data_IF_468489394870
#
_entry.id   IF_468489394870
#
_cell.length_a   1.000
_cell.length_b   1.000
_cell.length_c   1.000
_cell.angle_alpha   90.00
_cell.angle_beta   90.00
_cell.angle_gamma   90.00
#
_symmetry.space_group_name_H-M   'P 1'
#
loop_
_entity.id
_entity.type
_entity.pdbx_description
1 polymer ?
#
# COMPACT_ATOMS: atom_id res chain seq x y z
N UNK A 1 -7.39 -13.29 -79.41
CA UNK A 1 -8.09 -12.61 -78.87
C UNK A 1 -8.66 -12.75 -77.81
N UNK A 2 -9.88 -13.90 -78.14
CA UNK A 2 -10.66 -14.69 -77.71
C UNK A 2 -10.72 -15.34 -76.64
N UNK A 3 -9.04 -16.10 -76.25
CA UNK A 3 -8.63 -17.19 -75.12
C UNK A 3 -8.24 -16.69 -74.08
N UNK A 4 -7.78 -15.18 -74.04
CA UNK A 4 -7.42 -14.15 -72.95
C UNK A 4 -8.53 -13.63 -72.27
N UNK A 5 -9.51 -13.67 -72.75
CA UNK A 5 -11.09 -13.51 -72.10
C UNK A 5 -11.70 -14.52 -71.07
N UNK A 6 -11.63 -15.66 -71.77
CA UNK A 6 -12.23 -16.74 -70.99
C UNK A 6 -11.60 -17.38 -69.73
N UNK A 7 -9.99 -16.95 -69.76
CA UNK A 7 -9.31 -17.54 -69.02
C UNK A 7 -9.27 -16.64 -67.92
N UNK A 8 -9.90 -14.76 -67.77
CA UNK A 8 -10.29 -14.27 -67.11
C UNK A 8 -11.12 -14.39 -66.53
N UNK A 9 -12.24 -14.60 -67.11
CA UNK A 9 -13.56 -14.93 -66.68
C UNK A 9 -13.44 -16.20 -65.60
N UNK A 10 -12.77 -17.32 -65.88
CA UNK A 10 -12.78 -18.42 -65.29
C UNK A 10 -11.86 -17.96 -63.62
N UNK A 11 -11.13 -17.24 -63.58
CA UNK A 11 -10.74 -17.24 -62.40
C UNK A 11 -10.98 -16.05 -61.61
N UNK A 12 -12.06 -15.19 -62.09
CA UNK A 12 -12.85 -14.38 -61.38
C UNK A 12 -13.88 -15.47 -60.51
N UNK A 13 -14.63 -16.03 -61.44
CA UNK A 13 -15.57 -17.16 -61.02
C UNK A 13 -14.92 -18.42 -60.29
N UNK A 14 -13.89 -18.72 -60.30
CA UNK A 14 -12.94 -19.17 -58.37
C UNK A 14 -12.23 -18.40 -58.07
N UNK A 15 -12.34 -17.13 -57.55
CA UNK A 15 -12.18 -16.38 -56.46
C UNK A 15 -13.72 -16.46 -55.70
N UNK A 16 -14.42 -16.20 -56.35
CA UNK A 16 -15.91 -16.03 -55.88
C UNK A 16 -16.31 -17.37 -55.00
N UNK A 17 -15.97 -18.36 -55.13
CA UNK A 17 -16.36 -19.77 -54.41
C UNK A 17 -15.16 -19.89 -53.55
N UNK A 18 -14.62 -19.46 -53.22
CA UNK A 18 -13.33 -19.90 -52.29
C UNK A 18 -13.92 -18.45 -50.69
N UNK A 19 -14.61 -17.15 -51.19
CA UNK A 19 -15.16 -15.83 -50.39
C UNK A 19 -16.30 -16.59 -49.11
N UNK A 20 -17.17 -17.85 -49.23
CA UNK A 20 -18.08 -18.37 -48.90
C UNK A 20 -18.26 -19.26 -47.44
N UNK A 21 -16.35 -19.27 -47.36
CA UNK A 21 -16.10 -20.66 -46.23
C UNK A 21 -15.81 -19.35 -44.94
N UNK A 22 -15.78 -18.56 -44.89
CA UNK A 22 -15.60 -17.90 -43.28
C UNK A 22 -16.93 -17.20 -43.24
N UNK A 23 -16.87 -17.78 -41.72
CA UNK A 23 -18.05 -17.25 -40.41
C UNK A 23 -19.22 -18.11 -40.48
N UNK A 24 -19.02 -19.61 -40.11
CA UNK A 24 -19.97 -19.89 -39.19
C UNK A 24 -19.67 -19.97 -37.85
N UNK A 25 -19.84 -18.36 -37.17
CA UNK A 25 -19.86 -18.22 -36.02
C UNK A 25 -21.09 -19.15 -35.10
N UNK A 26 -20.43 -19.72 -34.41
CA UNK A 26 -21.38 -21.28 -34.02
C UNK A 26 -22.18 -20.52 -32.70
N UNK A 27 -23.72 -21.14 -33.42
CA UNK A 27 -24.89 -20.52 -32.72
C UNK A 27 -24.82 -20.71 -31.64
N UNK A 28 -25.76 -19.78 -30.66
CA UNK A 28 -25.41 -19.97 -28.98
C UNK A 28 -26.53 -21.23 -28.80
N UNK A 29 -26.25 -22.39 -28.30
CA UNK A 29 -26.88 -23.29 -28.08
C UNK A 29 -27.31 -23.03 -26.45
N UNK A 30 -26.73 -22.10 -25.68
CA UNK A 30 -27.42 -21.82 -24.79
C UNK A 30 -27.70 -20.52 -24.25
N UNK A 31 -28.61 -20.26 -23.86
CA UNK A 31 -29.20 -18.83 -23.52
C UNK A 31 -29.72 -18.70 -22.34
N UNK A 32 -28.16 -17.94 -21.54
CA UNK A 32 -28.61 -17.44 -20.19
C UNK A 32 -29.16 -16.07 -19.72
N UNK A 33 -30.44 -16.07 -18.58
CA UNK A 33 -31.22 -14.90 -18.88
C UNK A 33 -30.31 -13.54 -18.16
N UNK A 34 -29.00 -14.03 -17.41
CA UNK A 34 -27.89 -12.78 -17.64
C UNK A 34 -26.57 -13.37 -17.64
N UNK A 35 -25.74 -13.01 -18.24
CA UNK A 35 -23.95 -13.48 -18.38
C UNK A 35 -23.42 -12.71 -17.54
N UNK A 36 -23.66 -11.63 -16.21
CA UNK A 36 -22.81 -11.04 -15.53
C UNK A 36 -24.14 -11.01 -14.23
N UNK A 37 -23.20 -11.08 -13.25
CA UNK A 37 -23.43 -10.70 -11.81
C UNK A 37 -23.01 -10.04 -11.45
N UNK A 38 -23.24 -8.59 -10.69
CA UNK A 38 -22.70 -8.01 -9.52
C UNK A 38 -22.96 -8.22 -8.16
N UNK A 39 -21.78 -8.59 -7.37
CA UNK A 39 -22.04 -8.72 -5.99
C UNK A 39 -22.25 -7.41 -5.20
N UNK A 40 -21.96 -6.29 -5.95
CA UNK A 40 -21.80 -4.83 -5.00
C UNK A 40 -20.54 -5.03 -4.14
N UNK A 41 -20.69 -4.00 -2.96
CA UNK A 41 -20.15 -4.36 -2.05
C UNK A 41 -19.85 -5.40 -0.91
N UNK A 42 -19.22 -6.34 -0.98
CA UNK A 42 -19.31 -7.64 -0.16
C UNK A 42 -17.82 -7.30 1.07
N UNK A 43 -18.34 -7.81 1.80
CA UNK A 43 -17.01 -7.43 2.97
C UNK A 43 -16.04 -8.93 2.69
N UNK A 44 -14.21 -8.52 2.94
CA UNK A 44 -13.55 -9.41 3.17
C UNK A 44 -13.92 -10.61 4.05
N UNK A 45 -14.60 -10.51 5.63
CA UNK A 45 -15.13 -11.40 6.21
C UNK A 45 -16.15 -11.77 6.33
N UNK A 46 -16.45 -11.16 5.55
CA UNK A 46 -18.26 -11.97 5.36
C UNK A 46 -18.86 -12.98 5.04
N UNK A 47 -17.83 -13.61 4.71
CA UNK A 47 -17.40 -15.04 4.07
C UNK A 47 -17.50 -15.07 2.55
N UNK A 48 -18.04 -16.67 1.78
CA UNK A 48 -18.19 -16.52 0.59
C UNK A 48 -19.65 -15.94 0.00
N UNK A 49 -19.63 -15.36 -1.21
CA UNK A 49 -20.82 -15.06 -1.31
C UNK A 49 -21.35 -16.23 -3.04
N UNK A 50 -22.33 -16.20 -3.06
CA UNK A 50 -22.60 -17.56 -4.60
C UNK A 50 -24.26 -16.62 -5.31
N UNK A 51 -23.82 -16.90 -6.79
CA UNK A 51 -24.95 -16.50 -7.55
C UNK A 51 -25.02 -17.82 -8.27
N UNK A 52 -26.30 -18.02 -8.61
CA UNK A 52 -26.88 -18.78 -9.73
C UNK A 52 -27.34 -18.05 -10.81
N UNK A 53 -26.31 -18.59 -11.94
CA UNK A 53 -26.83 -18.19 -13.80
C UNK A 53 -27.71 -19.42 -13.84
N UNK A 54 -28.91 -19.02 -14.07
CA UNK A 54 -29.86 -19.98 -15.05
C UNK A 54 -29.51 -19.61 -16.53
N UNK A 55 -29.90 -20.72 -17.26
CA UNK A 55 -29.55 -21.21 -18.90
C UNK A 55 -31.25 -21.55 -19.55
N UNK A 56 -31.62 -21.32 -20.38
CA UNK A 56 -32.15 -22.87 -21.14
C UNK A 56 -31.29 -23.14 -22.15
N UNK A 57 -31.85 -24.59 -22.86
CA UNK A 57 -30.61 -24.84 -24.26
C UNK A 57 -32.29 -24.58 -25.41
N UNK A 58 -31.00 -23.58 -25.78
CA UNK A 58 -32.55 -23.16 -26.78
C UNK A 58 -31.45 -24.03 -28.22
N UNK A 59 -30.88 -25.04 -28.67
CA UNK A 59 -30.61 -26.12 -29.37
C UNK A 59 -31.77 -27.73 -29.50
N UNK A 60 -31.50 -28.27 -30.69
CA UNK A 60 -32.67 -29.43 -30.84
C UNK A 60 -32.63 -30.42 -30.46
N UNK A 61 -31.08 -30.74 -29.55
CA UNK A 61 -30.75 -31.64 -29.06
C UNK A 61 -30.65 -31.54 -27.54
N UNK A 62 -30.57 -32.44 -26.72
CA UNK A 62 -30.29 -32.36 -25.61
C UNK A 62 -28.50 -31.58 -25.25
N UNK A 63 -27.83 -30.87 -24.22
CA UNK A 63 -27.24 -30.23 -24.13
C UNK A 63 -26.41 -30.74 -22.52
N UNK A 64 -25.53 -31.19 -22.73
CA UNK A 64 -24.91 -31.36 -21.32
C UNK A 64 -23.78 -30.31 -21.10
N UNK A 65 -23.62 -30.04 -19.98
CA UNK A 65 -21.98 -28.65 -19.74
C UNK A 65 -21.25 -30.23 -19.34
N UNK A 66 -19.94 -30.11 -20.11
CA UNK A 66 -18.63 -30.99 -19.96
C UNK A 66 -17.72 -29.98 -19.39
N UNK A 67 -17.67 -28.95 -19.03
CA UNK A 67 -16.33 -28.03 -18.14
C UNK A 67 -16.91 -26.35 -17.85
N UNK A 68 -16.98 -26.16 -16.53
CA UNK A 68 -16.69 -25.01 -16.45
C UNK A 68 -15.63 -24.75 -15.63
N UNK A 69 -14.62 -23.92 -16.40
CA UNK A 69 -13.47 -23.24 -16.07
C UNK A 69 -13.70 -21.86 -15.64
N UNK A 70 -13.12 -21.77 -14.17
CA UNK A 70 -12.68 -20.16 -13.47
C UNK A 70 -11.19 -19.98 -13.42
N UNK A 71 -11.15 -18.53 -14.20
CA UNK A 71 -9.77 -17.77 -14.38
C UNK A 71 -9.27 -17.56 -12.95
N UNK A 72 -9.76 -18.31 -12.12
CA UNK A 72 -8.86 -18.11 -10.57
C UNK A 72 -9.76 -19.20 -9.15
N UNK A 73 -8.71 -19.84 -8.54
CA UNK A 73 -9.44 -20.72 -7.80
C UNK A 73 -10.49 -19.94 -6.43
N UNK A 74 -10.55 -18.67 -6.77
CA UNK A 74 -11.57 -18.06 -5.76
C UNK A 74 -12.51 -18.13 -5.96
N UNK A 75 -13.24 -18.19 -7.66
CA UNK A 75 -14.78 -18.56 -8.23
C UNK A 75 -14.68 -19.80 -7.98
N UNK A 76 -15.62 -20.46 -7.47
CA UNK A 76 -16.01 -22.09 -7.69
C UNK A 76 -17.11 -22.33 -8.47
N UNK A 77 -17.48 -22.58 -9.50
CA UNK A 77 -18.10 -23.29 -9.95
C UNK A 77 -19.00 -24.38 -9.86
N UNK A 78 -20.54 -24.66 -10.05
CA UNK A 78 -21.12 -26.07 -9.17
C UNK A 78 -22.04 -25.81 -10.30
N UNK A 79 -22.31 -27.27 -11.15
CA UNK A 79 -22.96 -27.04 -12.03
C UNK A 79 -23.71 -28.66 -11.79
N UNK A 80 -24.31 -29.21 -12.80
CA UNK A 80 -24.76 -30.40 -13.17
C UNK A 80 -24.26 -30.92 -14.59
N UNK A 81 -23.83 -32.57 -14.72
CA UNK A 81 -23.86 -32.57 -15.65
C UNK A 81 -24.69 -34.00 -16.05
N UNK A 82 -25.45 -33.47 -15.83
CA UNK A 82 -26.71 -34.34 -16.65
C UNK A 82 -27.52 -33.74 -17.81
N UNK A 83 -28.03 -34.36 -18.52
CA UNK A 83 -28.59 -33.55 -19.91
C UNK A 83 -29.55 -32.84 -19.91
N UNK A 84 -29.45 -31.51 -20.53
CA UNK A 84 -30.70 -30.56 -20.36
C UNK A 84 -31.25 -30.99 -21.86
N UNK A 85 -32.81 -31.02 -22.06
CA UNK A 85 -33.37 -31.43 -22.99
C UNK A 85 -33.14 -29.69 -23.56
N UNK A 86 -34.37 -30.20 -25.06
CA UNK A 86 -34.35 -28.81 -26.06
C UNK A 86 -35.46 -28.02 -24.87
N UNK A 87 -35.45 -26.86 -24.86
CA UNK A 87 -36.58 -25.69 -24.37
C UNK A 87 -36.23 -25.74 -22.93
N UNK A 88 -35.46 -27.05 -22.55
CA UNK A 88 -35.37 -27.22 -20.32
C UNK A 88 -34.18 -26.37 -20.06
N UNK A 89 -34.55 -25.81 -19.39
CA UNK A 89 -33.68 -25.00 -18.14
C UNK A 89 -32.47 -25.89 -17.54
N UNK A 90 -30.98 -25.06 -16.88
CA UNK A 90 -30.38 -25.59 -16.35
C UNK A 90 -29.73 -24.53 -15.13
N UNK A 91 -28.70 -24.92 -14.55
CA UNK A 91 -27.96 -23.66 -13.83
C UNK A 91 -26.44 -24.43 -13.45
N UNK A 92 -26.06 -22.67 -12.98
CA UNK A 92 -24.28 -23.45 -12.88
C UNK A 92 -24.23 -22.21 -11.92
N UNK A 93 -24.09 -22.44 -10.54
CA UNK A 93 -23.69 -21.23 -9.42
C UNK A 93 -22.56 -21.61 -9.22
N UNK A 94 -21.90 -20.12 -8.97
CA UNK A 94 -20.65 -19.48 -8.66
C UNK A 94 -20.41 -19.22 -7.20
N UNK A 95 -19.29 -19.48 -6.64
CA UNK A 95 -19.06 -19.25 -5.20
C UNK A 95 -17.94 -18.53 -5.50
N UNK A 96 -17.69 -17.78 -4.79
CA UNK A 96 -16.83 -16.01 -4.82
C UNK A 96 -16.18 -16.45 -3.19
N UNK A 97 -15.21 -16.39 -2.66
CA UNK A 97 -14.17 -16.40 -1.76
C UNK A 97 -13.53 -14.91 -1.88
N UNK A 98 -14.14 -14.04 -0.55
CA UNK A 98 -13.01 -12.56 -0.55
C UNK A 98 -12.27 -12.86 0.22
N UNK A 99 -11.89 -14.07 0.60
CA UNK A 99 -11.23 -14.00 1.96
C UNK A 99 -9.54 -13.50 1.29
N UNK A 100 -8.64 -12.72 2.22
CA UNK A 100 -7.28 -12.45 1.41
C UNK A 100 -7.18 -11.63 0.17
N UNK A 101 -8.69 -10.90 0.24
CA UNK A 101 -8.45 -10.14 -1.38
C UNK A 101 -9.35 -8.98 -0.91
N UNK A 102 -8.62 -7.74 -1.88
CA UNK A 102 -9.32 -6.42 -1.52
C UNK A 102 -9.39 -5.69 -3.07
N UNK A 103 -10.43 -5.00 -2.49
CA UNK A 103 -10.73 -3.70 -3.91
C UNK A 103 -12.26 -4.49 -4.65
N UNK A 104 -11.64 -3.45 -6.18
CA UNK A 104 -12.69 -3.91 -7.25
C UNK A 104 -11.90 -5.47 -7.86
N UNK A 105 -12.89 -6.47 -8.12
CA UNK A 105 -12.47 -7.44 -8.90
C UNK A 105 -13.70 -8.03 -9.87
N UNK A 106 -13.38 -8.50 -11.16
CA UNK A 106 -13.92 -9.85 -12.01
C UNK A 106 -13.33 -10.50 -12.32
N UNK A 107 -14.24 -11.66 -12.38
CA UNK A 107 -13.96 -12.85 -12.47
C UNK A 107 -14.71 -13.46 -13.97
N UNK A 108 -13.84 -14.01 -14.88
CA UNK A 108 -14.63 -15.21 -15.68
C UNK A 108 -15.00 -16.59 -15.61
N UNK A 109 -16.06 -16.81 -16.02
CA UNK A 109 -16.44 -18.23 -16.20
C UNK A 109 -16.93 -19.00 -17.29
N UNK A 110 -15.54 -19.28 -18.06
CA UNK A 110 -15.95 -20.14 -19.45
C UNK A 110 -16.71 -21.64 -19.14
N UNK A 111 -18.22 -21.73 -19.82
CA UNK A 111 -18.39 -22.65 -19.91
C UNK A 111 -18.62 -23.85 -21.62
N UNK A 112 -18.15 -24.34 -20.80
CA UNK A 112 -18.34 -25.66 -22.67
C UNK A 112 -19.36 -26.74 -22.02
N UNK A 113 -19.78 -26.90 -23.57
CA UNK A 113 -21.12 -27.72 -23.52
C UNK A 113 -20.42 -29.21 -24.70
N UNK A 114 -21.13 -29.99 -24.99
CA UNK A 114 -21.07 -30.78 -25.37
C UNK A 114 -21.37 -30.27 -27.28
N UNK A 115 -22.14 -29.17 -27.49
CA UNK A 115 -22.41 -28.59 -28.99
C UNK A 115 -21.03 -28.17 -29.49
N UNK A 116 -19.91 -28.52 -28.98
CA UNK A 116 -18.44 -27.94 -29.47
C UNK A 116 -18.25 -26.74 -30.21
N UNK A 117 -19.28 -25.99 -30.41
CA UNK A 117 -18.69 -24.71 -30.98
C UNK A 117 -19.59 -23.54 -30.10
N UNK A 118 -20.04 -23.33 -29.28
CA UNK A 118 -20.33 -22.64 -28.52
C UNK A 118 -19.47 -22.36 -26.70
N UNK A 119 -18.52 -21.06 -26.83
CA UNK A 119 -18.13 -21.24 -25.15
C UNK A 119 -19.13 -19.82 -24.97
N UNK A 120 -19.43 -20.11 -23.89
CA UNK A 120 -20.24 -18.88 -23.17
C UNK A 120 -19.25 -18.58 -22.17
N UNK A 121 -19.17 -17.04 -21.85
CA UNK A 121 -18.43 -16.51 -20.70
C UNK A 121 -19.75 -15.97 -19.77
N UNK A 122 -19.22 -16.17 -18.48
CA UNK A 122 -19.95 -15.25 -17.29
C UNK A 122 -19.04 -14.46 -16.67
N UNK A 123 -19.54 -13.77 -15.95
CA UNK A 123 -18.67 -12.49 -15.08
C UNK A 123 -19.29 -12.75 -14.10
N UNK A 124 -18.55 -12.04 -12.71
CA UNK A 124 -19.28 -11.94 -11.52
C UNK A 124 -17.96 -10.96 -11.32
N UNK A 125 -18.52 -9.95 -10.59
CA UNK A 125 -18.02 -8.87 -10.25
C UNK A 125 -18.38 -8.19 -8.86
N UNK A 126 -17.80 -7.23 -8.30
CA UNK A 126 -18.19 -7.10 -7.33
C UNK A 126 -16.64 -5.95 -6.40
N UNK A 127 -16.92 -5.04 -5.45
CA UNK A 127 -16.15 -4.53 -4.47
C UNK A 127 -15.88 -5.37 -3.31
N UNK A 128 -14.48 -5.96 -2.87
CA UNK A 128 -14.20 -5.94 -1.55
C UNK A 128 -13.71 -4.94 -0.66
N UNK A 129 -14.89 -4.69 0.45
CA UNK A 129 -14.23 -3.90 1.07
C UNK A 129 -13.64 -4.56 2.31
N UNK A 130 -12.16 -4.57 2.44
CA UNK A 130 -11.66 -5.19 3.47
C UNK A 130 -12.01 -4.16 4.91
N UNK A 131 -12.51 -4.66 5.92
CA UNK A 131 -12.90 -4.16 7.55
C UNK A 131 -10.89 -3.59 7.56
N UNK A 132 -10.71 -2.30 7.78
CA UNK A 132 -9.36 -2.35 8.42
C UNK A 132 -9.42 -3.07 9.66
N UNK A 133 -8.64 -4.06 9.61
CA UNK A 133 -8.84 -4.27 11.01
C UNK A 133 -7.76 -3.74 12.19
N UNK A 134 -8.13 -3.51 13.08
CA UNK A 134 -7.20 -2.10 13.89
C UNK A 134 -5.96 -2.55 13.98
N UNK A 135 -5.41 -3.24 13.89
CA UNK A 135 -3.95 -4.03 13.46
C UNK A 135 -3.51 -3.67 12.19
N UNK A 136 -4.38 -3.06 11.42
CA UNK A 136 -3.87 -2.62 9.91
C UNK A 136 -3.31 -0.92 10.33
N UNK A 137 -4.57 -0.09 10.93
CA UNK A 137 -4.20 0.99 11.32
C UNK A 137 -3.65 1.01 12.54
N UNK A 138 -3.00 0.09 13.55
CA UNK A 138 -2.31 0.51 14.50
C UNK A 138 -1.10 -1.02 15.05
N UNK A 139 -0.65 -1.09 13.66
CA UNK A 139 0.41 -2.24 13.46
C UNK A 139 1.69 -2.30 14.30
N UNK A 140 1.63 -0.88 15.24
CA UNK A 140 2.80 -1.20 16.67
C UNK A 140 2.07 -1.66 17.65
N UNK A 141 2.52 -2.23 18.39
CA UNK A 141 2.21 -3.20 20.09
C UNK A 141 3.32 -2.31 21.20
N UNK A 142 2.05 -1.15 21.90
CA UNK A 142 3.20 -0.34 22.96
C UNK A 142 2.73 -1.36 23.88
N UNK A 143 1.53 -2.13 24.51
CA UNK A 143 1.65 -3.31 25.27
C UNK A 143 0.77 -4.52 24.97
N UNK A 144 0.67 -5.29 25.90
CA UNK A 144 -0.46 -6.18 25.36
C UNK A 144 -1.77 -5.78 24.96
N UNK A 145 -2.14 -4.72 25.49
CA UNK A 145 -3.65 -3.49 25.31
C UNK A 145 -3.50 -2.56 24.42
N UNK A 146 -2.13 -1.77 24.62
CA UNK A 146 -2.13 -0.63 23.77
C UNK A 146 -1.36 -0.65 22.30
N UNK A 147 -1.99 -0.72 21.41
CA UNK A 147 -1.46 -0.96 20.00
C UNK A 147 -1.30 0.94 19.54
N UNK A 148 -0.18 1.37 18.44
CA UNK A 148 0.20 2.50 17.96
C UNK A 148 0.21 2.45 16.31
N UNK A 149 -0.64 3.62 15.88
CA UNK A 149 -0.30 3.82 14.18
C UNK A 149 1.55 4.07 13.53
N UNK A 150 2.15 4.70 14.80
CA UNK A 150 3.83 4.77 14.45
C UNK A 150 4.76 4.82 15.56
N UNK A 151 5.86 4.16 15.73
CA UNK A 151 6.85 4.22 16.46
C UNK A 151 8.34 5.13 16.29
N UNK A 152 7.86 5.99 15.12
CA UNK A 152 8.86 7.16 15.07
C UNK A 152 8.11 8.08 14.58
N UNK A 153 8.63 9.48 14.89
CA UNK A 153 8.41 10.63 14.74
C UNK A 153 9.63 11.35 14.10
N UNK A 154 9.71 12.18 12.85
CA UNK A 154 10.32 12.76 12.28
C UNK A 154 9.85 14.32 12.22
N UNK A 155 10.38 15.07 13.00
CA UNK A 155 10.51 16.47 12.64
C UNK A 155 10.94 17.52 11.56
N UNK A 156 11.87 16.46 11.15
CA UNK A 156 12.61 17.55 9.36
C UNK A 156 13.37 18.20 9.91
N UNK A 157 13.45 19.66 9.42
CA UNK A 157 13.92 20.75 10.00
C UNK A 157 12.89 21.53 10.35
N UNK A 158 13.51 21.68 11.79
CA UNK A 158 12.52 23.00 12.60
C UNK A 158 13.50 23.92 12.00
N UNK A 159 13.31 25.53 12.29
CA UNK A 159 14.06 26.93 12.54
C UNK A 159 13.88 26.99 13.72
N UNK A 160 15.34 27.40 14.15
CA UNK A 160 15.74 28.38 15.19
C UNK A 160 15.30 29.44 15.72
N UNK A 161 14.16 29.47 16.50
CA UNK A 161 13.01 30.73 17.10
C UNK A 161 12.04 30.50 15.87
N UNK A 162 11.83 29.47 15.65
CA UNK A 162 10.42 29.43 14.82
C UNK A 162 9.30 28.81 15.48
N UNK A 163 8.37 28.84 14.88
CA UNK A 163 7.12 28.17 15.79
C UNK A 163 6.99 26.88 15.98
N UNK A 164 6.76 26.36 17.24
CA UNK A 164 6.33 25.40 17.44
C UNK A 164 5.85 24.34 16.75
N UNK A 165 6.23 23.27 16.29
CA UNK A 165 5.79 22.13 15.67
C UNK A 165 5.30 21.14 16.53
N UNK A 166 3.85 20.22 16.04
CA UNK A 166 3.47 19.26 16.68
C UNK A 166 3.22 18.20 15.54
N UNK A 167 3.72 17.16 16.31
CA UNK A 167 3.44 16.09 15.36
C UNK A 167 2.02 14.77 16.35
N UNK A 168 1.55 13.93 15.56
CA UNK A 168 1.17 12.94 16.81
C UNK A 168 0.95 11.19 16.62
N UNK A 169 0.45 10.55 17.59
CA UNK A 169 0.84 9.27 17.42
C UNK A 169 -0.61 8.83 17.71
N UNK A 170 -1.80 8.21 17.08
CA UNK A 170 -2.93 7.91 17.50
C UNK A 170 -2.24 6.29 18.02
N UNK A 171 -3.11 6.06 18.84
CA UNK A 171 -3.64 4.58 19.79
C UNK A 171 -4.31 4.18 20.25
N UNK A 172 -4.47 2.95 20.39
CA UNK A 172 -5.71 2.23 20.74
C UNK A 172 -5.35 1.33 21.84
N UNK A 173 -7.22 1.03 22.68
CA UNK A 173 -7.12 0.29 23.10
C UNK A 173 -7.80 -1.12 22.63
N UNK A 174 -7.20 -2.47 22.84
CA UNK A 174 -7.88 -3.19 22.55
C UNK A 174 -8.50 -4.59 23.01
N UNK A 175 -8.01 -3.74 24.32
CA UNK A 175 -9.08 -4.70 25.27
C UNK A 175 -10.37 -3.96 25.95
N UNK A 176 -10.92 -5.05 26.32
CA UNK A 176 -12.08 -4.17 27.23
C UNK A 176 -12.27 -3.49 28.32
N UNK A 177 -11.59 -3.20 29.04
CA UNK A 177 -10.64 -2.62 30.14
C UNK A 177 -10.34 -1.32 30.23
N UNK A 178 -9.88 -0.39 31.28
CA UNK A 178 -9.88 1.12 30.93
C UNK A 178 -8.05 0.63 31.62
N UNK A 179 -7.02 1.18 31.09
CA UNK A 179 -5.94 1.32 30.75
C UNK A 179 -5.16 2.23 31.24
N UNK A 180 -4.57 2.66 32.25
CA UNK A 180 -4.13 3.54 32.72
C UNK A 180 -2.76 3.91 31.94
N UNK A 181 -2.48 5.28 31.53
CA UNK A 181 -1.61 5.72 31.05
C UNK A 181 -0.50 6.61 31.83
N UNK A 182 1.09 6.39 30.99
CA UNK A 182 2.08 7.18 31.57
C UNK A 182 3.40 7.13 30.50
N UNK A 183 4.00 8.30 30.98
CA UNK A 183 5.02 8.44 30.02
C UNK A 183 6.04 8.72 30.61
N UNK A 184 7.59 8.41 29.98
CA UNK A 184 8.87 8.54 30.56
C UNK A 184 9.47 9.20 29.02
N UNK A 185 9.85 10.83 29.32
CA UNK A 185 10.76 11.48 28.03
C UNK A 185 12.02 11.07 28.34
N UNK A 186 12.74 10.55 27.60
CA UNK A 186 14.19 10.41 27.36
C UNK A 186 14.83 12.01 26.82
N UNK A 187 14.61 13.08 26.91
CA UNK A 187 14.59 14.31 26.48
C UNK A 187 16.32 14.88 26.90
N UNK A 188 17.27 14.51 25.65
CA UNK A 188 18.59 15.34 25.62
C UNK A 188 18.57 16.45 25.07
N UNK A 189 17.37 17.08 24.26
CA UNK A 189 17.26 17.96 23.75
C UNK A 189 16.78 19.26 24.47
N UNK A 190 16.03 18.87 25.31
CA UNK A 190 14.97 19.72 26.06
C UNK A 190 14.03 20.70 25.05
N UNK A 191 13.58 20.08 24.13
CA UNK A 191 13.15 20.64 23.20
C UNK A 191 11.32 20.04 23.06
N UNK A 192 11.46 18.83 23.73
CA UNK A 192 10.13 18.26 23.53
C UNK A 192 8.89 18.57 24.72
N UNK A 193 7.87 18.61 24.35
CA UNK A 193 7.06 18.62 25.67
C UNK A 193 5.67 17.41 24.93
N UNK A 194 4.86 17.00 25.64
CA UNK A 194 4.31 15.67 25.46
C UNK A 194 2.91 16.16 26.02
N UNK A 195 1.89 15.62 25.29
CA UNK A 195 0.59 15.93 25.93
C UNK A 195 -0.48 14.70 25.72
N UNK A 196 -0.89 13.62 26.89
CA UNK A 196 -1.89 12.74 26.41
C UNK A 196 -2.38 12.30 27.10
N UNK A 197 -3.09 11.40 27.74
CA UNK A 197 -4.48 11.20 28.34
C UNK A 197 -3.54 10.34 29.68
N UNK A 198 -4.17 10.24 30.59
CA UNK A 198 -3.73 9.74 31.94
C UNK A 198 -4.15 8.01 31.45
N UNK A 199 -5.66 8.23 31.22
CA UNK A 199 -6.07 6.57 30.85
C UNK A 199 -6.56 6.46 29.61
N UNK A 200 -7.01 5.19 29.45
CA UNK A 200 -8.00 5.22 28.03
C UNK A 200 -8.77 3.76 28.20
N UNK A 201 -10.16 4.60 27.77
CA UNK A 201 -11.03 3.24 27.92
C UNK A 201 -10.93 1.87 26.60
N UNK A 202 -11.73 0.99 27.42
CA UNK A 202 -11.99 -0.23 26.56
C UNK A 202 -12.19 -0.19 25.02
N UNK A 203 -11.79 -0.95 24.09
CA UNK A 203 -11.58 -0.69 23.01
C UNK A 203 -12.14 0.97 22.20
N UNK A 204 -11.38 1.94 22.67
CA UNK A 204 -11.07 3.62 22.49
C UNK A 204 -9.85 3.98 22.28
N UNK A 205 -9.89 4.63 21.59
CA UNK A 205 -8.50 5.52 20.57
C UNK A 205 -8.57 6.60 21.19
N UNK A 206 -7.44 7.09 21.55
CA UNK A 206 -6.30 8.86 21.80
C UNK A 206 -5.63 8.57 20.69
N UNK A 207 -5.32 9.98 21.21
CA UNK A 207 -3.71 11.20 20.28
C UNK A 207 -3.28 11.63 21.52
N UNK A 208 -1.76 10.98 21.38
CA UNK A 208 -0.36 11.25 21.80
C UNK A 208 0.11 12.76 21.08
N UNK A 209 -0.16 14.06 21.30
CA UNK A 209 0.45 15.00 21.12
C UNK A 209 2.09 15.53 21.31
N UNK A 210 3.06 15.40 20.79
CA UNK A 210 4.58 15.87 20.94
C UNK A 210 4.71 17.15 19.95
N UNK A 211 5.02 18.00 21.27
CA UNK A 211 5.27 19.42 20.27
C UNK A 211 6.47 19.29 20.93
N UNK A 212 7.65 19.82 19.18
CA UNK A 212 9.14 20.20 19.63
C UNK A 212 9.26 21.58 19.60
N UNK A 213 9.56 22.38 20.54
CA UNK A 213 10.05 23.74 20.58
C UNK A 213 11.64 24.24 20.53
N UNK A 214 12.01 24.63 19.58
CA UNK A 214 13.11 24.31 19.48
C UNK A 214 13.96 26.02 20.34
N UNK A 215 14.79 25.35 21.41
CA UNK A 215 15.38 26.44 22.28
C UNK A 215 16.20 27.41 21.88
N UNK A 216 16.48 28.09 22.70
CA UNK A 216 17.20 29.24 22.10
C UNK A 216 18.46 28.89 22.51
N UNK A 217 19.80 29.00 21.71
CA UNK A 217 20.84 28.36 21.26
C UNK A 217 21.03 27.05 21.05
N UNK A 218 20.05 26.05 20.76
CA UNK A 218 20.16 25.02 20.17
C UNK A 218 20.21 24.42 18.55
N UNK A 219 21.10 23.84 18.14
CA UNK A 219 21.21 23.85 16.69
C UNK A 219 21.50 22.18 16.73
N UNK A 220 21.43 21.76 15.24
CA UNK A 220 22.07 20.28 14.58
C UNK A 220 20.57 19.58 15.35
N UNK A 221 21.04 17.98 14.54
CA UNK A 221 20.20 17.31 15.42
C UNK A 221 20.06 16.63 16.41
N UNK A 222 18.80 16.32 16.57
CA UNK A 222 18.20 15.30 18.29
C UNK A 222 17.86 14.19 17.79
N UNK A 223 17.50 13.01 19.06
CA UNK A 223 17.39 12.02 18.83
C UNK A 223 16.67 11.80 20.38
N UNK A 224 15.60 11.75 20.30
CA UNK A 224 15.30 11.36 21.89
C UNK A 224 14.11 10.78 21.65
N UNK A 225 13.62 9.98 22.89
CA UNK A 225 13.17 8.82 23.38
C UNK A 225 12.26 9.13 23.99
N UNK A 226 10.95 8.45 23.96
CA UNK A 226 9.64 8.35 24.98
C UNK A 226 9.20 6.91 24.99
N UNK A 227 8.85 6.78 26.27
CA UNK A 227 8.40 5.01 26.59
C UNK A 227 7.08 5.17 26.93
N UNK A 228 6.30 4.85 26.82
CA UNK A 228 5.09 4.79 26.89
C UNK A 228 4.42 3.74 28.01
N UNK A 229 4.00 3.71 29.27
CA UNK A 229 3.83 2.69 30.25
C UNK A 229 2.13 2.70 30.05
N UNK A 230 1.91 1.65 30.10
CA UNK A 230 0.41 0.99 29.89
C UNK A 230 0.20 0.05 31.46
N UNK A 231 -0.77 0.26 32.99
CA UNK A 231 -0.91 -0.27 33.43
C UNK A 231 0.71 -0.60 34.65
N UNK A 232 1.43 0.22 33.78
CA UNK A 232 3.11 -0.10 34.56
C UNK A 232 3.83 -1.04 33.72
N UNK A 233 3.30 -1.69 32.54
CA UNK A 233 4.08 -2.12 31.51
C UNK A 233 4.83 -1.12 30.96
N UNK A 234 6.02 -1.03 30.56
CA UNK A 234 6.91 0.10 29.29
C UNK A 234 6.60 -0.88 28.02
N UNK A 235 6.41 0.29 27.11
CA UNK A 235 6.88 0.37 25.45
C UNK A 235 8.12 -0.08 25.35
N UNK A 236 8.25 -0.21 23.88
CA UNK A 236 9.63 -0.73 23.43
C UNK A 236 9.68 1.54 23.21
N UNK A 237 10.63 2.19 22.69
CA UNK A 237 10.71 3.76 22.82
C UNK A 237 10.31 3.75 21.69
N UNK A 238 9.53 4.99 21.20
CA UNK A 238 8.90 5.48 20.08
C UNK A 238 10.33 6.50 20.22
N UNK A 239 10.68 6.42 18.92
CA UNK A 239 11.86 7.40 18.49
C UNK A 239 11.59 9.07 17.67
N UNK A 240 12.23 10.00 17.90
CA UNK A 240 11.64 11.35 17.52
C UNK A 240 13.36 11.75 17.26
N UNK A 241 12.65 12.34 15.96
CA UNK A 241 13.76 13.26 15.27
C UNK A 241 13.89 14.33 14.57
N UNK A 242 14.93 15.52 14.69
CA UNK A 242 14.68 16.69 14.00
C UNK A 242 15.86 16.83 14.36
N UNK A 243 16.20 18.39 13.33
CA UNK A 243 17.17 18.86 12.87
C UNK A 243 16.86 20.34 12.98
N UNK A 244 17.46 21.25 14.01
CA UNK A 244 17.19 22.89 14.20
C UNK A 244 18.00 23.37 13.11
N UNK A 245 18.21 24.48 12.66
CA UNK A 245 19.01 25.44 11.35
C UNK A 245 18.37 26.52 12.08
N UNK A 246 18.59 27.69 11.12
CA UNK A 246 18.97 29.30 11.19
C UNK A 246 17.27 28.98 9.76
N UNK A 247 17.21 30.01 10.06
CA UNK A 247 15.92 30.43 9.48
C UNK A 247 16.35 31.17 7.97
N UNK A 248 16.97 30.47 6.55
CA UNK A 248 17.86 30.63 5.65
C UNK A 248 16.60 31.22 4.97
N UNK A 249 15.39 31.49 4.54
CA UNK A 249 14.52 32.12 3.87
C UNK A 249 14.46 33.74 3.59
N UNK A 250 14.96 34.14 5.20
CA UNK A 250 15.41 35.58 4.30
C UNK A 250 16.81 36.12 3.80
N UNK A 251 17.46 34.95 3.74
CA UNK A 251 19.54 35.41 3.17
C UNK A 251 18.75 35.52 1.84
N UNK A 252 19.22 36.23 0.80
CA UNK A 252 19.83 36.25 -0.19
C UNK A 252 20.41 35.15 -0.99
N UNK A 253 20.63 33.98 -1.78
CA UNK A 253 21.51 33.57 -2.35
C UNK A 253 22.37 33.83 -2.74
N UNK A 254 22.80 35.38 -3.22
CA UNK A 254 23.50 35.90 -4.00
C UNK A 254 24.82 36.44 -3.20
N UNK A 255 24.39 36.31 -1.94
CA UNK A 255 24.91 37.16 -0.65
C UNK A 255 24.94 35.72 0.18
N UNK A 256 24.73 34.90 0.42
CA UNK A 256 25.00 34.07 1.56
C UNK A 256 26.11 33.39 1.90
N UNK A 257 26.30 33.12 2.85
CA UNK A 257 27.75 32.44 3.29
C UNK A 257 27.86 31.50 2.63
N UNK A 258 29.04 30.77 1.62
CA UNK A 258 29.28 29.64 1.08
C UNK A 258 30.34 29.03 1.52
N UNK A 259 30.22 27.74 2.36
CA UNK A 259 31.29 27.32 2.92
C UNK A 259 31.87 26.23 2.05
N UNK A 260 33.15 26.11 1.84
CA UNK A 260 34.24 25.23 1.45
C UNK A 260 35.01 24.54 2.47
N UNK A 261 35.15 23.18 1.88
CA UNK A 261 36.04 22.20 3.05
C UNK A 261 37.38 22.14 2.03
N UNK A 262 38.69 22.16 2.51
CA UNK A 262 39.74 21.61 1.84
C UNK A 262 39.43 20.03 1.55
N UNK A 263 39.47 19.22 2.10
CA UNK A 263 38.82 17.91 1.99
C UNK A 263 37.64 17.26 2.29
N UNK A 264 36.57 16.75 1.76
CA UNK A 264 35.17 16.16 1.96
C UNK A 264 35.73 14.82 2.92
N UNK A 265 36.48 14.36 3.45
CA UNK A 265 37.01 12.66 3.52
C UNK A 265 38.32 12.49 4.17
N UNK A 266 38.48 11.95 4.78
CA UNK A 266 39.96 11.62 4.91
C UNK A 266 40.07 9.74 5.37
N UNK A 267 40.84 9.10 4.52
CA UNK A 267 41.30 8.02 4.53
C UNK A 267 41.98 7.88 5.44
N UNK A 268 41.63 7.54 7.32
CA UNK A 268 42.86 7.18 8.08
C UNK A 268 43.55 5.21 8.19
N UNK A 269 43.21 4.61 7.04
CA UNK A 269 43.86 3.61 7.27
C UNK A 269 43.18 2.52 8.17
N UNK A 270 44.34 1.60 8.53
CA UNK A 270 43.90 1.06 9.92
C UNK A 270 44.14 1.76 10.97
N UNK A 271 43.70 2.08 11.67
CA UNK A 271 43.88 2.96 12.98
C UNK A 271 43.73 1.19 14.15
N UNK A 272 45.06 1.46 15.27
CA UNK A 272 45.06 0.69 16.57
C UNK A 272 44.58 1.20 17.49
N UNK A 273 44.21 0.36 18.39
CA UNK A 273 43.41 0.91 19.27
C UNK A 273 43.78 1.99 20.18
N UNK A 274 44.93 1.85 20.85
CA UNK A 274 45.54 3.35 21.12
C UNK A 274 46.22 4.31 20.77
N UNK A 275 46.07 4.58 18.91
CA UNK A 275 46.76 5.64 18.33
C UNK A 275 45.36 6.64 18.38
N UNK A 276 45.64 8.15 18.94
CA UNK A 276 44.98 9.26 18.29
C UNK A 276 45.74 9.53 17.13
N UNK A 277 44.83 9.87 15.87
CA UNK A 277 44.94 10.31 14.45
C UNK A 277 44.54 11.57 14.56
N UNK A 278 45.12 12.83 14.04
CA UNK A 278 44.43 14.21 14.05
C UNK A 278 44.69 14.72 12.32
N UNK A 279 43.84 15.11 12.09
CA UNK A 279 43.40 15.99 11.01
C UNK A 279 43.09 16.73 10.96
N UNK A 280 43.66 17.82 9.96
CA UNK A 280 42.83 19.34 9.83
C UNK A 280 42.16 19.81 8.65
N UNK A 281 41.06 20.31 8.79
CA UNK A 281 40.30 21.04 7.42
C UNK A 281 40.73 21.98 7.62
N UNK A 282 40.61 22.93 6.32
CA UNK A 282 40.65 23.96 6.39
C UNK A 282 39.18 24.41 5.81
N UNK A 283 38.77 25.63 6.49
CA UNK A 283 37.36 25.76 6.16
C UNK A 283 37.25 27.26 5.44
N UNK A 284 36.35 27.49 4.75
CA UNK A 284 36.40 28.76 4.19
C UNK A 284 35.26 29.50 3.13
N UNK A 285 34.87 30.58 3.64
CA UNK A 285 33.83 31.00 3.53
C UNK A 285 33.59 31.78 1.79
N UNK A 286 33.38 31.62 0.69
CA UNK A 286 33.31 32.14 -0.36
C UNK A 286 32.30 32.72 -0.80
N UNK A 287 31.45 33.06 0.29
CA UNK A 287 29.91 33.57 -0.18
C UNK A 287 30.31 35.24 0.83
N UNK A 288 29.30 36.10 0.64
CA UNK A 288 30.14 37.40 0.87
C UNK A 288 29.26 37.73 2.46
N UNK A 289 28.40 36.99 2.75
CA UNK A 289 28.22 37.28 4.39
C UNK A 289 28.40 36.06 5.32
N UNK A 290 29.26 36.42 6.59
CA UNK A 290 29.95 35.90 7.54
C UNK A 290 29.20 34.46 7.42
N UNK A 291 30.30 33.61 7.30
CA UNK A 291 29.38 31.89 7.49
C UNK A 291 29.92 31.63 9.50
N UNK A 292 29.13 31.22 9.90
CA UNK A 292 28.87 30.70 11.47
C UNK A 292 28.78 29.42 10.97
N UNK A 293 29.56 28.87 11.79
CA UNK A 293 29.42 27.34 11.89
C UNK A 293 28.94 27.56 13.60
N UNK A 294 27.28 26.89 13.21
CA UNK A 294 26.54 26.52 14.64
C UNK A 294 26.82 25.17 15.35
N UNK A 295 27.37 24.36 15.14
CA UNK A 295 27.62 23.07 15.23
C UNK A 295 28.13 21.97 14.62
N UNK A 296 28.96 21.19 15.03
CA UNK A 296 29.92 19.90 14.37
C UNK A 296 29.52 18.47 15.59
N UNK A 297 28.74 17.71 14.32
CA UNK A 297 28.36 16.86 14.73
C UNK A 297 29.54 15.48 14.63
N UNK A 298 29.81 14.93 15.24
CA UNK A 298 30.68 13.81 15.31
C UNK A 298 30.05 12.60 15.66
N UNK A 299 30.52 11.29 15.23
CA UNK A 299 30.21 10.26 15.82
C UNK A 299 31.33 10.35 17.11
N UNK A 300 30.96 9.20 18.02
CA UNK A 300 31.23 9.49 19.48
C UNK A 300 32.34 8.73 19.79
N UNK A 301 33.45 8.26 18.65
CA UNK A 301 35.00 8.15 18.62
C UNK A 301 35.53 9.35 18.21
N UNK A 302 35.20 10.14 17.51
CA UNK A 302 36.04 11.13 17.15
C UNK A 302 35.27 12.67 18.04
N UNK A 303 36.62 13.07 17.84
CA UNK A 303 36.17 14.69 18.37
C UNK A 303 36.50 15.33 17.88
N UNK A 304 36.31 16.88 17.53
CA UNK A 304 36.36 18.19 17.19
C UNK A 304 36.89 18.96 18.20
N UNK A 305 37.89 20.23 18.02
CA UNK A 305 37.83 21.76 18.07
C UNK A 305 38.16 22.35 16.78
N UNK A 306 37.55 23.84 16.99
CA UNK A 306 37.30 25.20 16.07
C UNK A 306 38.23 26.01 16.90
#
# INVERSE_FOLDING_TARGET
MMMKRFMSALIVLLCSIVGVCAQQQGRAVLRFDTTTWNFGNIQEVGGKVSHTFHFTNIHTSPVVIEEVISTCGCAIPVYSKQPVKPGHTGTITVTFDPKGRTNFFSKSIRVVSNSGQSVNTLWVKGTINTMNRIEDEYPYSLSSDILADRMTLSYDLLQHNGRPKQLEIRIYNRSDKMVRLSYSLLDKSGCLSISMPSSLQGRSYATIKITASPLKGFYGTFKDKIIISANSVHSSPIQIFGTVIDDMRKVSTATAPRMKCSQSYFNLGNISLKKHIQRKVKVTNEGANPLIIRKIECPEFVSTNI
#
